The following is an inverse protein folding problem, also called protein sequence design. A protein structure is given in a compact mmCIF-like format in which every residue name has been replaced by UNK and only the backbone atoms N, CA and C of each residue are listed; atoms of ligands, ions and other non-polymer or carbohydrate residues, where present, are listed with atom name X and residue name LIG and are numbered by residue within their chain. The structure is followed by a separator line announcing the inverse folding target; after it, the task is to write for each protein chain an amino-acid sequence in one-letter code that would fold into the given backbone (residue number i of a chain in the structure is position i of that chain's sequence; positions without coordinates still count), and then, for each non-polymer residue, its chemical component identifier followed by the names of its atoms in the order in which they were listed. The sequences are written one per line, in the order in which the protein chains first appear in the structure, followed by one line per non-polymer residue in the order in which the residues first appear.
data_IF_091293163040
#
_entry.id   IF_091293163040
#
_cell.length_a   1.000
_cell.length_b   1.000
_cell.length_c   1.000
_cell.angle_alpha   90.00
_cell.angle_beta   90.00
_cell.angle_gamma   90.00
#
_symmetry.space_group_name_H-M   'P 1'
#
loop_
_entity.id
_entity.type
_entity.pdbx_description
1 polymer ?
#
# COMPACT_ATOMS: atom_id res chain seq x y z
N UNK A 1 8.46 5.50 7.31
CA UNK A 1 7.44 4.82 6.91
C UNK A 1 6.58 5.40 8.10
N UNK A 2 5.53 6.14 8.99
CA UNK A 2 4.76 5.68 9.25
C UNK A 2 3.68 5.27 8.36
N UNK A 3 2.90 4.70 8.65
CA UNK A 3 0.99 4.75 8.10
C UNK A 3 0.42 5.44 9.58
N UNK A 4 0.30 6.89 9.40
CA UNK A 4 0.16 7.80 10.25
C UNK A 4 -2.09 7.36 10.06
N UNK A 5 -2.16 7.02 11.25
CA UNK A 5 -3.94 7.28 11.36
C UNK A 5 -4.34 8.65 11.50
N UNK A 6 -4.53 8.72 10.60
CA UNK A 6 -4.73 10.68 10.33
C UNK A 6 -6.02 10.80 11.61
N UNK A 7 -5.42 11.95 12.03
CA UNK A 7 -6.69 12.16 13.46
C UNK A 7 -6.52 11.78 14.86
N UNK A 8 -5.66 11.00 15.11
CA UNK A 8 -4.73 10.54 16.27
C UNK A 8 -3.50 11.18 16.84
N UNK A 9 -3.23 12.22 18.03
CA UNK A 9 -2.47 12.60 18.28
C UNK A 9 -1.19 11.72 18.65
N UNK A 10 -1.30 10.22 18.73
CA UNK A 10 -0.69 9.40 18.64
C UNK A 10 0.46 9.00 17.84
N UNK A 11 0.02 9.43 16.37
CA UNK A 11 1.33 9.46 15.29
C UNK A 11 2.05 10.64 15.22
N UNK A 12 2.95 10.05 16.28
CA UNK A 12 4.53 11.33 15.26
C UNK A 12 5.59 10.71 15.01
N UNK A 13 5.72 11.13 13.91
CA UNK A 13 6.96 10.87 13.18
C UNK A 13 8.26 11.28 13.87
N UNK A 14 8.95 10.93 14.80
CA UNK A 14 9.97 11.34 15.79
C UNK A 14 11.36 10.71 15.43
N UNK A 15 11.23 9.88 14.03
CA UNK A 15 12.17 9.08 13.53
C UNK A 15 12.73 8.81 12.48
N UNK A 16 13.71 9.20 11.64
CA UNK A 16 13.57 8.84 10.58
C UNK A 16 15.23 7.74 10.04
N UNK A 17 14.71 6.51 9.46
CA UNK A 17 15.94 6.07 9.19
C UNK A 17 16.91 6.33 8.26
N UNK A 18 17.04 7.04 7.21
CA UNK A 18 17.21 7.36 6.27
C UNK A 18 17.96 5.93 5.55
N UNK A 19 17.13 4.73 5.04
CA UNK A 19 17.34 3.19 4.63
C UNK A 19 17.23 3.37 3.39
N UNK A 20 16.94 4.29 2.45
CA UNK A 20 17.12 4.02 0.96
C UNK A 20 19.16 4.00 0.32
N UNK A 21 18.70 3.38 -0.31
CA UNK A 21 20.06 2.50 -0.37
C UNK A 21 20.14 2.79 -1.75
N UNK A 22 21.31 2.46 -2.72
CA UNK A 22 21.64 2.82 -3.63
C UNK A 22 21.12 2.12 -4.88
N UNK A 23 20.36 0.73 -4.39
CA UNK A 23 19.87 0.11 -5.17
C UNK A 23 18.64 -0.59 -4.11
N UNK A 24 17.60 -1.75 -4.58
CA UNK A 24 16.29 -2.17 -3.59
C UNK A 24 17.20 -2.94 -2.29
N UNK A 25 18.00 -4.07 -3.05
CA UNK A 25 18.91 -5.14 -2.13
C UNK A 25 19.45 -4.43 -0.88
N UNK A 26 20.24 -3.20 -1.48
CA UNK A 26 20.77 -1.85 -0.01
C UNK A 26 19.29 -1.36 0.74
N UNK A 27 18.89 -0.98 0.03
CA UNK A 27 17.74 -0.31 1.27
C UNK A 27 17.21 -1.37 1.67
N UNK A 28 17.10 -2.66 1.63
CA UNK A 28 16.39 -4.04 2.32
C UNK A 28 17.36 -3.99 3.78
N UNK A 29 18.29 -4.41 3.17
CA UNK A 29 19.35 -4.22 4.51
C UNK A 29 19.18 -3.62 5.52
N UNK A 30 19.55 -2.11 4.97
CA UNK A 30 19.42 -1.22 5.47
C UNK A 30 17.59 -0.75 6.43
N UNK A 31 16.97 -1.32 5.67
CA UNK A 31 15.63 -1.11 6.52
C UNK A 31 16.06 -1.99 7.95
N UNK A 32 16.13 -2.96 7.21
CA UNK A 32 16.52 -4.37 8.58
C UNK A 32 17.31 -3.40 9.62
N UNK A 33 18.52 -3.46 9.05
CA UNK A 33 19.70 -2.93 10.12
C UNK A 33 19.55 -1.78 10.88
N UNK A 34 18.64 -0.69 10.30
CA UNK A 34 18.36 0.42 10.96
C UNK A 34 17.64 0.53 11.90
N UNK A 35 16.37 -0.56 11.50
CA UNK A 35 15.33 -0.80 12.36
C UNK A 35 15.80 -1.40 13.92
N UNK A 36 16.65 -2.29 13.99
CA UNK A 36 17.34 -3.20 14.32
C UNK A 36 17.53 -2.61 15.53
N UNK A 37 19.35 -1.43 15.00
CA UNK A 37 19.71 -0.68 16.23
C UNK A 37 18.72 0.50 16.76
N UNK A 38 17.18 0.81 15.81
CA UNK A 38 16.24 1.54 16.44
C UNK A 38 16.00 0.82 17.78
N UNK A 39 15.32 -0.54 17.42
CA UNK A 39 14.62 -1.37 18.46
C UNK A 39 15.61 -1.13 19.98
N UNK A 40 16.78 -1.55 19.51
CA UNK A 40 18.16 -1.95 20.81
C UNK A 40 17.77 -0.18 21.26
N UNK A 41 17.79 0.60 20.87
CA UNK A 41 17.71 1.92 21.75
C UNK A 41 16.37 2.50 22.58
N UNK A 42 15.43 1.69 21.75
CA UNK A 42 14.00 2.22 22.03
C UNK A 42 12.61 1.18 23.21
N UNK A 43 13.85 -0.03 23.03
CA UNK A 43 12.80 -1.10 23.33
C UNK A 43 11.29 -0.73 23.43
N UNK A 44 10.80 -0.50 22.44
CA UNK A 44 9.27 -0.70 22.07
C UNK A 44 8.64 -1.98 22.46
N UNK A 45 7.62 -2.14 23.54
CA UNK A 45 6.43 -2.86 24.24
C UNK A 45 6.22 -3.82 22.69
N UNK A 46 6.00 -3.33 21.54
CA UNK A 46 5.32 -4.01 20.77
C UNK A 46 5.82 -3.02 19.02
N UNK A 47 5.92 -3.59 18.30
CA UNK A 47 5.76 -3.48 16.67
C UNK A 47 4.60 -3.25 16.03
N UNK A 48 4.24 -2.51 15.65
CA UNK A 48 2.80 -2.21 14.97
C UNK A 48 3.34 -1.89 13.23
N UNK A 49 2.86 -3.22 12.26
CA UNK A 49 3.05 -2.90 10.95
C UNK A 49 2.03 -2.53 10.15
N UNK A 50 1.73 -1.86 9.04
CA UNK A 50 0.32 -1.72 8.10
C UNK A 50 0.99 -2.10 7.01
N UNK A 51 0.89 -3.33 6.04
CA UNK A 51 0.91 -3.54 5.20
C UNK A 51 2.20 -4.22 4.68
N UNK A 52 2.57 -4.18 3.29
CA UNK A 52 3.67 -5.13 2.46
C UNK A 52 4.30 -3.95 2.41
N UNK A 53 4.72 -3.13 2.11
CA UNK A 53 6.13 -2.21 1.73
C UNK A 53 7.55 -2.76 2.00
N UNK A 54 8.60 -2.20 1.58
CA UNK A 54 9.60 -2.54 2.40
C UNK A 54 9.61 -2.35 3.49
N UNK A 55 9.14 -1.19 3.99
CA UNK A 55 9.46 -0.91 5.05
C UNK A 55 8.76 -1.94 6.61
N UNK A 56 8.14 -2.77 6.27
CA UNK A 56 7.64 -3.84 6.93
C UNK A 56 8.80 -5.29 7.26
N UNK A 57 9.70 -5.19 6.37
CA UNK A 57 11.20 -6.02 6.83
C UNK A 57 11.96 -5.95 8.10
N UNK A 58 11.45 -4.38 8.92
CA UNK A 58 11.60 -3.98 9.82
C UNK A 58 11.31 -5.04 11.21
N UNK A 59 10.37 -5.88 10.81
CA UNK A 59 9.94 -6.89 11.66
C UNK A 59 10.93 -7.80 11.87
N UNK A 60 11.69 -8.48 11.32
CA UNK A 60 12.52 -9.07 11.22
C UNK A 60 14.06 -8.71 12.29
N UNK A 61 14.10 -7.39 12.30
CA UNK A 61 14.87 -7.17 13.55
C UNK A 61 13.96 -7.41 14.68
N UNK A 62 12.88 -6.62 14.99
CA UNK A 62 11.87 -6.97 16.07
C UNK A 62 11.75 -8.24 16.16
N UNK A 63 11.61 -9.15 15.23
CA UNK A 63 11.41 -10.44 15.98
C UNK A 63 12.73 -11.59 16.41
N UNK A 64 13.84 -10.55 15.99
CA UNK A 64 15.29 -10.89 16.97
C UNK A 64 15.47 -10.45 18.29
N UNK A 65 14.94 -9.64 18.62
CA UNK A 65 14.85 -8.73 20.15
C UNK A 65 13.81 -9.25 20.67
N UNK A 66 12.91 -9.89 20.05
CA UNK A 66 11.98 -11.16 20.99
C UNK A 66 10.60 -9.69 21.15
N UNK A 67 10.71 -8.38 19.96
CA UNK A 67 9.71 -7.87 20.55
C UNK A 67 8.22 -8.44 19.75
N UNK A 68 6.81 -8.39 20.57
CA UNK A 68 5.85 -8.71 19.81
C UNK A 68 5.38 -7.85 18.32
N UNK A 69 5.04 -8.49 17.68
CA UNK A 69 4.57 -8.23 16.30
C UNK A 69 3.46 -8.15 15.67
N UNK A 70 2.92 -7.05 15.85
CA UNK A 70 0.94 -6.58 14.86
C UNK A 70 1.32 -6.51 13.60
N UNK A 71 0.50 -7.41 12.88
CA UNK A 71 0.31 -7.10 10.95
C UNK A 71 -0.83 -6.67 11.25
N UNK A 72 -1.35 -5.33 10.67
CA UNK A 72 -2.40 -5.10 10.06
C UNK A 72 -2.58 -5.37 8.36
N UNK A 73 -3.92 -5.12 7.81
CA UNK A 73 -3.98 -6.22 6.46
C UNK A 73 -3.15 -6.98 6.05
N UNK A 74 -3.01 -7.97 7.09
CA UNK A 74 -2.51 -9.66 7.46
C UNK A 74 -3.61 -10.32 6.05
N UNK A 75 -2.78 -11.43 5.52
CA UNK A 75 -3.32 -11.91 4.47
C UNK A 75 -3.92 -11.87 3.13
N UNK A 76 -3.53 -11.04 2.81
CA UNK A 76 -3.52 -10.48 1.51
C UNK A 76 -2.96 -11.41 0.63
N UNK A 77 -3.74 -11.78 -0.30
CA UNK A 77 -2.34 -12.98 -1.92
C UNK A 77 -2.80 -12.42 -3.05
N UNK A 78 -1.98 -12.04 -3.95
CA UNK A 78 -1.62 -11.96 -5.32
C UNK A 78 -1.29 -13.35 -5.88
N UNK A 79 -2.15 -13.61 -6.99
CA UNK A 79 -1.33 -14.95 -7.49
C UNK A 79 -0.50 -15.03 -7.99
N UNK A 80 0.03 -13.27 -8.93
CA UNK A 80 1.47 -12.88 -9.29
C UNK A 80 2.83 -13.15 -7.83
N UNK A 81 3.46 -13.55 -8.60
CA UNK A 81 4.49 -13.57 -7.68
C UNK A 81 5.64 -12.71 -7.73
N UNK A 82 5.42 -12.26 -8.74
CA UNK A 82 6.30 -10.77 -9.51
C UNK A 82 6.47 -10.06 -8.66
N UNK A 83 5.38 -9.79 -7.92
CA UNK A 83 5.08 -8.74 -7.26
C UNK A 83 5.86 -8.54 -6.02
N UNK A 84 7.12 -7.61 -5.55
CA UNK A 84 7.78 -7.42 -4.58
C UNK A 84 6.67 -7.31 -3.04
N UNK A 85 5.44 -6.76 -3.16
CA UNK A 85 4.62 -7.03 -1.68
C UNK A 85 4.52 -8.55 -1.78
N UNK A 86 4.14 -9.32 -2.64
CA UNK A 86 3.57 -10.77 -2.20
C UNK A 86 4.80 -10.98 -0.99
N UNK A 87 5.72 -11.12 -1.68
CA UNK A 87 6.98 -11.60 -0.98
C UNK A 87 7.28 -10.77 0.65
N UNK A 88 6.55 -9.83 0.79
CA UNK A 88 7.24 -9.11 1.83
C UNK A 88 5.76 -8.98 2.47
N UNK A 89 4.74 -9.33 2.34
CA UNK A 89 3.59 -10.22 2.65
C UNK A 89 3.46 -11.23 2.90
N UNK A 90 4.05 -11.95 2.51
CA UNK A 90 4.25 -13.60 3.27
C UNK A 90 5.15 -13.68 4.20
N UNK A 91 6.13 -12.67 3.97
CA UNK A 91 7.18 -12.97 5.56
C UNK A 91 6.73 -12.29 6.73
N UNK A 92 6.18 -10.94 6.22
CA UNK A 92 5.65 -10.38 7.97
C UNK A 92 4.29 -11.03 8.49
N UNK A 93 3.73 -11.74 7.36
CA UNK A 93 2.34 -12.80 8.11
C UNK A 93 3.10 -13.83 8.99
N UNK A 94 3.77 -14.51 8.26
CA UNK A 94 4.77 -15.79 8.67
C UNK A 94 4.95 -15.36 10.60
N UNK A 95 5.58 -14.39 10.73
CA UNK A 95 6.48 -13.82 11.83
C UNK A 95 5.75 -13.09 12.62
N UNK A 96 4.71 -12.71 12.44
CA UNK A 96 3.54 -11.65 12.94
C UNK A 96 3.84 -12.60 14.41
N UNK A 97 2.95 -12.07 15.47
CA UNK A 97 2.53 -12.82 16.66
C UNK A 97 1.35 -12.33 16.55
N UNK A 98 0.41 -11.53 15.67
CA UNK A 98 -0.60 -11.76 16.14
C UNK A 98 -0.95 -10.62 14.34
N UNK A 99 -1.72 -11.42 13.48
CA UNK A 99 -2.22 -11.16 12.03
C UNK A 99 -3.83 -10.18 12.42
N UNK A 100 -3.85 -8.67 11.71
CA UNK A 100 -5.14 -8.97 12.09
C UNK A 100 -5.69 -8.45 10.00
N UNK A 101 -6.15 -9.42 9.95
CA UNK A 101 -7.48 -9.23 8.28
C UNK A 101 -7.94 -8.45 8.73
N UNK A 102 -8.17 -7.79 7.20
CA UNK A 102 -9.33 -7.08 6.56
C UNK A 102 -10.78 -7.53 6.25
N UNK A 103 -10.70 -9.03 5.92
CA UNK A 103 -11.45 -10.11 5.45
C UNK A 103 -11.90 -11.09 5.86
N UNK A 104 -12.76 -11.98 6.18
CA UNK A 104 -12.56 -13.72 6.55
C UNK A 104 -12.02 -14.53 5.39
N UNK A 105 -12.11 -14.04 4.38
CA UNK A 105 -10.96 -14.04 3.35
C UNK A 105 -9.57 -14.25 3.43
N UNK A 106 -8.96 -13.61 3.82
CA UNK A 106 -7.76 -13.10 4.08
C UNK A 106 -7.48 -13.89 5.51
N UNK A 107 -8.03 -13.87 6.23
CA UNK A 107 -7.83 -15.21 7.39
C UNK A 107 -7.92 -16.61 7.12
N UNK A 108 -9.03 -16.76 6.26
CA UNK A 108 -8.46 -18.02 5.32
C UNK A 108 -7.18 -18.45 5.07
N UNK A 109 -6.61 -17.58 4.28
CA UNK A 109 -5.68 -17.63 3.82
C UNK A 109 -4.09 -17.83 4.39
N UNK A 110 -4.45 -17.24 5.68
CA UNK A 110 -3.61 -17.42 6.71
C UNK A 110 -3.53 -18.52 8.04
N UNK A 111 -5.01 -19.16 7.83
CA UNK A 111 -4.79 -20.25 8.51
C UNK A 111 -4.62 -21.52 7.53
N UNK A 112 -4.51 -21.02 6.06
CA UNK A 112 -4.07 -22.41 5.07
C UNK A 112 -3.04 -22.41 5.29
N UNK A 113 -1.94 -21.60 5.29
CA UNK A 113 -0.39 -21.15 5.64
C UNK A 113 -0.30 -21.40 6.89
N UNK A 114 -1.09 -22.25 7.81
CA UNK A 114 -0.62 -22.95 9.22
C UNK A 114 -0.48 -22.05 9.93
N UNK A 115 -0.94 -20.86 10.22
CA UNK A 115 -1.16 -20.00 11.10
C UNK A 115 -2.09 -20.05 12.01
N UNK A 116 -1.81 -19.86 13.24
CA UNK A 116 -2.34 -19.91 14.72
C UNK A 116 -3.88 -19.09 14.46
N UNK A 117 -5.18 -19.70 14.43
CA UNK A 117 -6.36 -19.20 14.29
C UNK A 117 -6.66 -18.01 15.69
N UNK A 118 -5.98 -18.59 17.22
CA UNK A 118 -6.01 -17.69 18.06
C UNK A 118 -5.21 -16.22 17.72
N UNK A 119 -4.25 -16.01 17.07
CA UNK A 119 -3.36 -15.01 16.64
C UNK A 119 -3.98 -14.20 15.29
N UNK A 120 -5.30 -14.78 14.84
CA UNK A 120 -5.55 -14.11 13.74
C UNK A 120 -6.64 -13.42 13.83
N UNK A 121 -7.18 -12.22 13.91
CA UNK A 121 -8.18 -11.35 14.30
C UNK A 121 -8.90 -10.75 12.73
N UNK A 122 -10.02 -10.39 12.37
CA UNK A 122 -10.56 -10.14 11.29
C UNK A 122 -11.33 -8.59 11.60
N UNK A 123 -10.66 -7.65 11.74
CA UNK A 123 -10.73 -6.26 11.68
C UNK A 123 -11.39 -5.53 10.88
N UNK A 124 -11.58 -5.85 9.85
CA UNK A 124 -11.94 -4.93 8.62
C UNK A 124 -11.07 -3.95 8.36
N UNK A 125 -11.44 -3.06 7.17
CA UNK A 125 -10.71 -2.21 6.39
C UNK A 125 -10.92 -0.93 7.02
N UNK A 126 -9.85 -0.19 7.56
CA UNK A 126 -9.86 1.27 7.91
C UNK A 126 -10.64 2.44 6.38
N UNK A 127 -10.85 1.52 5.22
CA UNK A 127 -11.20 2.70 4.19
C UNK A 127 -12.90 2.97 4.98
N UNK A 128 -13.34 2.27 5.18
CA UNK A 128 -14.91 2.57 5.34
C UNK A 128 -14.89 4.01 6.33
N UNK A 129 -14.05 3.59 7.26
CA UNK A 129 -14.17 4.92 8.68
C UNK A 129 -13.45 6.09 7.94
N UNK A 130 -12.36 6.07 6.96
CA UNK A 130 -11.69 7.13 6.89
C UNK A 130 -12.72 8.06 5.82
N UNK A 131 -13.82 7.28 4.87
CA UNK A 131 -14.76 7.71 4.05
C UNK A 131 -15.74 8.72 4.66
N UNK A 132 -16.08 7.55 5.63
CA UNK A 132 -17.01 8.19 6.63
C UNK A 132 -16.90 9.77 6.96
N UNK A 133 -15.62 9.19 7.59
CA UNK A 133 -15.19 10.83 8.28
C UNK A 133 -14.93 12.11 7.71
N UNK A 134 -14.86 11.87 6.47
CA UNK A 134 -14.21 12.70 5.48
C UNK A 134 -15.54 13.29 4.18
N UNK A 135 -16.70 12.57 4.57
CA UNK A 135 -18.18 12.11 3.49
C UNK A 135 -18.55 13.85 3.63
N UNK A 136 -18.64 14.51 4.88
CA UNK A 136 -19.14 15.82 4.65
C UNK A 136 -17.89 16.89 3.94
N UNK A 137 -17.17 16.69 3.70
CA UNK A 137 -16.03 17.36 2.78
C UNK A 137 -15.74 16.66 1.45
N UNK A 138 -16.18 15.43 1.46
CA UNK A 138 -16.67 15.10 0.21
C UNK A 138 -17.67 15.04 -0.77
N UNK A 139 -18.54 15.50 0.23
CA UNK A 139 -20.18 16.03 -0.70
C UNK A 139 -20.29 17.64 -0.88
N UNK A 140 -19.13 18.40 -0.27
CA UNK A 140 -19.05 19.85 -0.54
C UNK A 140 -17.75 19.66 -1.43
N UNK A 141 -17.22 19.19 -1.90
CA UNK A 141 -16.07 19.30 -2.58
C UNK A 141 -16.49 19.57 -3.96
N UNK A 142 -15.93 20.74 -4.42
CA UNK A 142 -15.86 21.49 -6.26
C UNK A 142 -15.40 20.90 -6.78
N UNK A 143 -14.63 19.84 -7.37
CA UNK A 143 -13.86 19.01 -7.93
C UNK A 143 -14.55 18.61 -9.23
N UNK A 144 -15.65 18.16 -9.38
CA UNK A 144 -16.71 18.25 -10.07
C UNK A 144 -16.38 19.79 -11.33
N UNK A 145 -16.86 20.74 -10.67
CA UNK A 145 -17.01 21.92 -10.74
C UNK A 145 -15.00 22.80 -11.75
N UNK A 146 -14.32 22.24 -11.09
CA UNK A 146 -13.35 22.41 -11.34
C UNK A 146 -12.71 22.02 -12.32
N UNK A 147 -13.07 20.59 -12.61
CA UNK A 147 -12.48 20.07 -13.73
C UNK A 147 -13.52 19.74 -14.63
N UNK A 148 -14.51 20.67 -15.06
CA UNK A 148 -15.40 20.84 -15.95
C UNK A 148 -16.61 19.48 -16.27
N UNK A 149 -15.91 18.29 -15.09
CA UNK A 149 -16.83 17.01 -15.38
C UNK A 149 -17.99 16.98 -15.15
N UNK A 150 -19.39 16.48 -15.45
CA UNK A 150 -20.16 16.16 -15.19
C UNK A 150 -20.34 14.79 -14.11
N UNK A 151 -21.25 14.78 -13.42
CA UNK A 151 -21.44 13.52 -12.49
C UNK A 151 -22.31 12.15 -13.17
N UNK A 152 -21.05 11.05 -13.34
CA UNK A 152 -21.80 9.57 -14.19
C UNK A 152 -21.52 10.14 -15.34
N UNK A 153 -20.78 11.11 -16.32
CA UNK A 153 -20.62 11.43 -17.37
C UNK A 153 -19.07 11.11 -17.77
N UNK A 154 -18.27 10.98 -16.78
CA UNK A 154 -16.74 10.39 -16.81
C UNK A 154 -16.24 9.47 -16.45
N UNK A 155 -15.12 8.94 -17.31
CA UNK A 155 -14.01 7.49 -16.20
C UNK A 155 -13.53 7.63 -15.75
N UNK A 156 -13.28 7.15 -14.32
CA UNK A 156 -12.47 7.53 -13.34
C UNK A 156 -11.64 6.59 -13.59
N UNK A 157 -10.07 6.91 -13.71
CA UNK A 157 -9.11 5.92 -13.74
C UNK A 157 -7.74 5.88 -13.00
N UNK A 158 -7.45 4.51 -12.42
CA UNK A 158 -6.42 4.21 -11.25
C UNK A 158 -5.64 3.76 -11.73
N UNK A 159 -4.27 3.79 -12.68
CA UNK A 159 -3.40 2.97 -13.60
C UNK A 159 -1.93 3.22 -13.29
N UNK A 160 -1.34 2.44 -11.98
CA UNK A 160 -0.03 3.13 -11.51
C UNK A 160 1.12 1.85 -11.28
N UNK A 161 0.83 1.06 -11.60
CA UNK A 161 1.48 -0.70 -11.61
C UNK A 161 2.95 -0.52 -12.50
N UNK A 162 3.97 -0.80 -11.88
CA UNK A 162 5.03 -0.70 -12.69
C UNK A 162 5.30 -1.62 -13.88
N UNK A 163 4.63 -2.91 -13.66
CA UNK A 163 4.58 -3.53 -15.28
C UNK A 163 3.74 -2.76 -16.16
N UNK A 164 2.86 -2.18 -15.78
CA UNK A 164 2.10 -1.51 -16.72
C UNK A 164 2.55 -0.53 -16.98
N UNK A 165 3.68 0.35 -16.51
CA UNK A 165 3.88 1.62 -17.07
C UNK A 165 5.30 1.87 -17.66
N UNK A 166 6.83 0.93 -16.63
CA UNK A 166 7.62 0.63 -17.48
C UNK A 166 8.57 -0.18 -18.18
N UNK A 167 6.67 -0.97 -18.45
CA UNK A 167 7.34 -1.60 -19.93
C UNK A 167 6.59 -0.90 -20.95
N UNK A 168 7.62 -0.23 -22.68
CA UNK A 168 7.11 0.63 -23.29
C UNK A 168 5.83 -0.04 -23.95
N UNK A 169 6.14 -1.18 -24.57
CA UNK A 169 4.95 -2.11 -25.08
C UNK A 169 3.66 -1.88 -24.50
N UNK A 170 3.10 -2.13 -23.17
CA UNK A 170 2.25 -2.49 -22.20
C UNK A 170 2.02 -1.29 -22.14
N UNK A 171 2.64 0.11 -21.62
CA UNK A 171 2.21 1.52 -21.74
C UNK A 171 1.56 1.84 -23.30
N UNK A 172 2.09 1.64 -24.18
CA UNK A 172 1.36 2.04 -25.33
C UNK A 172 -0.11 1.34 -25.37
N UNK A 173 0.02 -0.26 -25.32
CA UNK A 173 -1.61 -0.63 -25.25
C UNK A 173 -2.38 -0.39 -24.20
N UNK A 174 -1.83 -0.32 -22.97
CA UNK A 174 -2.92 -0.14 -21.93
C UNK A 174 -3.87 1.64 -22.04
N UNK A 175 -2.23 2.94 -22.72
CA UNK A 175 -3.05 4.06 -23.22
C UNK A 175 -3.61 4.37 -24.79
N UNK A 176 -3.67 3.20 -25.38
CA UNK A 176 -4.66 2.92 -26.67
C UNK A 176 -5.46 2.49 -25.89
N UNK A 177 -5.86 1.36 -25.39
CA UNK A 177 -7.12 0.69 -24.97
C UNK A 177 -7.92 2.28 -24.17
N UNK A 178 -7.33 2.83 -23.64
CA UNK A 178 -8.22 3.98 -22.12
C UNK A 178 -8.50 5.10 -23.42
N UNK A 179 -7.76 5.40 -24.33
CA UNK A 179 -8.48 6.17 -25.76
C UNK A 179 -9.33 5.69 -26.44
N UNK A 180 -9.41 4.76 -26.44
CA UNK A 180 -10.75 3.73 -27.48
C UNK A 180 -11.52 3.42 -26.58
N UNK A 181 -11.48 3.38 -25.23
CA UNK A 181 -13.03 3.61 -24.48
C UNK A 181 -13.19 4.94 -24.27
N UNK A 182 -12.81 6.14 -24.19
CA UNK A 182 -12.81 7.29 -24.06
C UNK A 182 -13.72 7.65 -25.53
N UNK A 183 -13.02 6.94 -26.63
CA UNK A 183 -13.95 7.48 -27.89
C UNK A 183 -15.47 6.75 -28.23
N UNK A 184 -15.48 5.27 -28.13
CA UNK A 184 -16.70 3.80 -27.06
C UNK A 184 -17.40 4.94 -26.84
N UNK A 185 -17.47 5.23 -25.63
CA UNK A 185 -18.09 5.69 -24.24
C UNK A 185 -18.77 6.99 -24.74
N UNK A 186 -17.94 8.14 -26.01
CA UNK A 186 -17.89 9.64 -25.92
C UNK A 186 -17.62 9.99 -24.59
N UNK A 187 -16.78 9.59 -23.57
CA UNK A 187 -16.99 10.30 -22.57
C UNK A 187 -15.32 10.79 -21.64
N UNK A 188 -15.06 11.85 -21.02
CA UNK A 188 -13.60 12.32 -20.51
C UNK A 188 -12.99 11.07 -19.53
N UNK A 189 -12.28 10.70 -19.88
CA UNK A 189 -11.53 9.81 -18.76
C UNK A 189 -10.60 10.91 -17.61
N UNK A 190 -10.94 10.81 -16.54
CA UNK A 190 -10.43 11.41 -15.27
C UNK A 190 -9.00 10.65 -14.69
N UNK A 191 -7.75 10.93 -15.03
CA UNK A 191 -6.68 10.11 -14.71
C UNK A 191 -6.26 10.50 -13.61
N UNK A 192 -6.26 9.57 -12.06
CA UNK A 192 -5.24 9.46 -10.94
C UNK A 192 -4.36 9.61 -11.52
N UNK A 193 -3.39 10.42 -12.10
CA UNK A 193 -1.92 10.22 -12.37
C UNK A 193 -1.06 10.39 -11.44
N UNK A 194 -0.46 9.20 -11.21
CA UNK A 194 0.75 8.79 -10.10
C UNK A 194 2.18 9.79 -10.94
N UNK A 195 2.93 10.61 -9.87
CA UNK A 195 3.90 11.26 -10.69
C UNK A 195 5.20 10.40 -11.46
N UNK A 196 5.03 8.92 -11.61
CA UNK A 196 6.06 8.66 -12.30
C UNK A 196 4.83 8.32 -13.79
N UNK A 197 4.34 8.21 -13.51
CA UNK A 197 2.85 7.83 -14.79
C UNK A 197 3.00 9.80 -16.06
N UNK A 198 2.95 10.22 -14.94
CA UNK A 198 3.00 11.63 -15.40
C UNK A 198 3.95 11.94 -16.31
N UNK A 199 4.87 11.85 -16.02
CA UNK A 199 6.36 11.65 -16.31
C UNK A 199 6.70 11.14 -17.77
N UNK A 200 5.76 9.83 -17.73
CA UNK A 200 6.18 9.01 -19.00
C UNK A 200 5.00 9.02 -20.10
N UNK A 201 3.92 9.64 -19.67
CA UNK A 201 2.84 10.59 -20.86
C UNK A 201 3.38 11.74 -21.09
N UNK A 202 4.33 12.74 -20.38
CA UNK A 202 4.58 14.02 -21.16
C UNK A 202 5.89 13.38 -22.04
N UNK A 203 7.07 12.47 -21.52
CA UNK A 203 7.83 11.84 -22.57
C UNK A 203 7.02 11.65 -23.71
N UNK A 204 6.39 10.52 -23.96
CA UNK A 204 5.24 9.93 -24.95
C UNK A 204 4.86 10.50 -26.04
N UNK A 205 4.62 11.92 -25.29
CA UNK A 205 3.35 12.75 -26.54
C UNK A 205 2.08 12.52 -26.38
N UNK A 206 1.86 11.44 -25.38
CA UNK A 206 0.25 11.00 -25.43
C UNK A 206 -0.36 12.46 -24.43
#
# INVERSE_FOLDING_TARGET
ICACLVGSEMCIRDRYMDAVGDDLGATCGNIINCSYKLFVQTKPDGVLVLGDTNSCLSVIGAKRLHIPIFHMEAGNRCKDECLPEETNRRIVDIISDVNMAYSEHARRYLADCGLPKERTYVTGSPMAEVLRNNLAEIEVSDVHQRLALEKGKYILLSAHREENIDTEKNFFSLFTAINAMADKYDMPILYSCHPRSRNRLQASGF
#
